data_IF_589071982280
#
_entry.id   IF_589071982280
#
_cell.length_a   1.000
_cell.length_b   1.000
_cell.length_c   1.000
_cell.angle_alpha   90.00
_cell.angle_beta   90.00
_cell.angle_gamma   90.00
#
_symmetry.space_group_name_H-M   'P 1'
#
loop_
_entity.id
_entity.type
_entity.pdbx_description
1 polymer ?
#
# COMPACT_ATOMS: atom_id res chain seq x y z
N UNK A 1 24.74 -11.42 26.70
CA UNK A 1 23.48 -10.37 26.33
C UNK A 1 22.76 -10.11 25.50
N UNK A 2 21.73 -11.10 25.37
CA UNK A 2 20.98 -11.22 24.01
C UNK A 2 20.78 -10.06 23.66
N UNK A 3 20.92 -10.51 22.10
CA UNK A 3 20.59 -9.76 20.62
C UNK A 3 19.07 -9.49 20.86
N UNK A 4 18.63 -8.04 21.15
CA UNK A 4 16.95 -7.92 21.00
C UNK A 4 17.04 -7.45 19.14
N UNK A 5 16.46 -8.76 18.58
CA UNK A 5 15.90 -8.52 17.70
C UNK A 5 14.85 -7.37 17.50
N UNK A 6 15.62 -6.10 16.25
CA UNK A 6 14.72 -5.04 16.04
C UNK A 6 13.42 -5.58 15.72
N UNK A 7 12.23 -4.91 16.69
CA UNK A 7 11.00 -5.40 16.36
C UNK A 7 10.64 -5.87 14.85
N UNK A 8 10.02 -6.86 14.68
CA UNK A 8 9.76 -7.02 13.19
C UNK A 8 8.10 -6.33 13.25
N UNK A 9 8.38 -5.32 12.99
CA UNK A 9 7.12 -4.24 12.97
C UNK A 9 7.19 -4.46 11.04
N UNK A 10 7.45 -5.14 10.02
CA UNK A 10 6.87 -6.35 9.29
C UNK A 10 5.59 -7.20 9.74
N UNK A 11 4.76 -6.84 10.52
CA UNK A 11 3.42 -7.11 10.40
C UNK A 11 3.12 -7.10 9.14
N UNK A 12 3.47 -8.16 8.44
CA UNK A 12 2.72 -8.55 6.89
C UNK A 12 1.33 -8.10 7.22
N UNK A 13 1.09 -6.86 7.40
CA UNK A 13 -0.60 -6.54 7.29
C UNK A 13 -0.86 -7.20 5.37
N UNK A 14 -1.86 -8.32 5.71
CA UNK A 14 -2.19 -9.00 4.96
C UNK A 14 -3.00 -7.68 4.11
N UNK A 15 -2.87 -7.18 2.92
CA UNK A 15 -2.95 -6.01 2.35
C UNK A 15 -4.41 -5.98 1.91
N UNK A 16 -5.69 -6.07 2.66
CA UNK A 16 -6.83 -6.22 2.42
C UNK A 16 -7.18 -4.86 1.90
N UNK A 17 -7.96 -4.72 0.79
CA UNK A 17 -8.20 -3.23 -0.30
C UNK A 17 -9.46 -3.80 0.50
N UNK A 18 -10.16 -2.32 0.84
CA UNK A 18 -11.77 -3.05 1.49
C UNK A 18 -12.14 -1.88 0.31
N UNK A 19 -13.40 -1.32 0.23
CA UNK A 19 -13.94 -1.09 -0.78
C UNK A 19 -13.23 0.45 -0.91
N UNK A 20 -13.37 1.30 0.38
CA UNK A 20 -13.07 2.61 0.20
C UNK A 20 -11.54 2.81 -0.43
N UNK A 21 -10.41 1.88 -0.61
CA UNK A 21 -9.16 1.95 -0.95
C UNK A 21 -9.30 1.53 -2.34
N UNK A 22 -9.85 0.91 -2.94
CA UNK A 22 -10.37 0.69 -4.38
C UNK A 22 -10.90 1.88 -5.10
N UNK A 23 -12.09 2.62 -4.66
CA UNK A 23 -12.40 4.02 -4.80
C UNK A 23 -11.25 5.00 -4.64
N UNK A 24 -10.64 4.80 -3.57
CA UNK A 24 -9.52 6.26 -3.87
C UNK A 24 -8.44 5.59 -4.59
N UNK A 25 -7.93 4.45 -4.61
CA UNK A 25 -7.02 4.43 -6.12
C UNK A 25 -7.79 4.34 -7.40
N UNK A 26 -9.01 3.97 -7.52
CA UNK A 26 -9.85 4.77 -8.92
C UNK A 26 -9.45 6.12 -9.18
N UNK A 27 -9.77 6.92 -8.04
CA UNK A 27 -10.38 8.96 -7.87
C UNK A 27 -8.63 9.07 -7.94
N UNK A 28 -7.44 8.54 -7.46
CA UNK A 28 -6.57 8.96 -8.23
C UNK A 28 -5.88 8.52 -9.50
N UNK A 29 -6.11 7.36 -10.13
CA UNK A 29 -5.95 6.94 -11.30
C UNK A 29 -6.73 7.60 -12.55
N UNK A 30 -7.75 8.08 -12.18
CA UNK A 30 -8.88 9.06 -12.74
C UNK A 30 -8.21 10.38 -12.66
N UNK A 31 -7.50 11.28 -11.45
CA UNK A 31 -6.95 12.35 -11.99
C UNK A 31 -5.47 12.50 -12.50
N UNK A 32 -4.89 10.79 -12.38
CA UNK A 32 -3.85 10.97 -12.67
C UNK A 32 -3.57 9.79 -13.65
N UNK A 33 -3.70 9.39 -14.63
CA UNK A 33 -3.64 7.96 -15.22
C UNK A 33 -2.48 7.32 -15.71
N UNK A 34 -1.05 8.45 -15.31
CA UNK A 34 -0.04 7.91 -16.04
C UNK A 34 0.58 7.86 -14.83
N UNK A 35 -0.02 7.49 -13.53
CA UNK A 35 0.54 7.19 -12.35
C UNK A 35 1.04 6.03 -12.16
N UNK A 36 2.68 5.60 -11.43
CA UNK A 36 3.03 4.56 -11.99
C UNK A 36 3.03 3.85 -10.88
N UNK A 37 2.74 1.86 -10.42
CA UNK A 37 2.75 1.77 -9.45
C UNK A 37 3.05 2.08 -8.19
N UNK A 38 4.35 1.93 -8.84
CA UNK A 38 5.21 2.39 -6.59
C UNK A 38 4.36 3.55 -6.56
N UNK A 39 4.32 4.83 -7.19
CA UNK A 39 3.97 5.53 -6.50
C UNK A 39 2.59 5.79 -6.42
N UNK A 40 1.42 5.18 -6.96
CA UNK A 40 0.28 4.56 -5.99
C UNK A 40 0.44 3.56 -5.00
N UNK A 41 1.71 2.90 -5.06
CA UNK A 41 1.91 2.21 -3.21
C UNK A 41 2.00 3.50 -2.44
N UNK A 42 2.94 4.37 -2.82
CA UNK A 42 3.55 4.86 -1.89
C UNK A 42 2.53 5.77 -1.16
N UNK A 43 1.24 6.13 -1.79
CA UNK A 43 0.47 7.68 -1.80
C UNK A 43 -0.36 6.31 -0.87
N UNK A 44 -0.98 5.23 -1.31
CA UNK A 44 -1.93 4.47 -0.54
C UNK A 44 -1.12 4.17 0.79
N UNK A 45 0.65 4.11 1.41
CA UNK A 45 0.75 4.32 2.09
C UNK A 45 0.87 5.26 2.68
N UNK A 46 1.13 6.53 2.59
CA UNK A 46 0.92 7.74 3.12
C UNK A 46 -0.34 8.31 3.35
N UNK A 47 -1.37 7.94 2.81
CA UNK A 47 -2.74 8.68 3.40
C UNK A 47 -3.88 7.34 3.65
N UNK A 48 -3.45 6.11 3.15
CA UNK A 48 -4.31 5.34 4.51
C UNK A 48 -3.54 4.36 5.37
N UNK A 49 -2.04 4.79 5.25
CA UNK A 49 -0.96 3.35 6.16
C UNK A 49 -1.48 2.22 5.65
N UNK A 50 -1.66 1.65 4.51
CA UNK A 50 -1.49 0.36 3.74
C UNK A 50 -0.22 0.05 3.27
N UNK A 51 0.41 -0.60 3.20
CA UNK A 51 1.68 -1.24 2.31
C UNK A 51 1.07 -2.46 1.88
N UNK A 52 0.81 -2.39 0.18
CA UNK A 52 0.27 -2.96 -0.30
C UNK A 52 1.02 -3.80 -1.73
N UNK A 53 0.90 -4.89 -1.67
CA UNK A 53 2.12 -5.36 -2.98
C UNK A 53 2.01 -4.77 -4.17
N UNK A 54 2.89 -4.12 -5.14
CA UNK A 54 2.86 -3.98 -6.63
C UNK A 54 1.97 -5.23 -6.83
N UNK A 55 2.03 -6.73 -7.10
CA UNK A 55 1.13 -7.59 -7.49
C UNK A 55 0.03 -7.31 -6.71
N UNK A 56 -0.71 -7.58 -6.08
CA UNK A 56 -1.80 -6.99 -5.97
C UNK A 56 -2.43 -5.81 -6.01
N UNK A 57 -1.94 -5.05 -6.22
CA UNK A 57 -2.64 -3.23 -7.40
C UNK A 57 -2.88 -3.89 -8.39
N UNK A 58 -1.45 -4.19 -9.46
CA UNK A 58 -1.58 -4.58 -10.76
C UNK A 58 -3.22 -6.20 -10.87
N UNK A 59 -3.54 -6.57 -9.78
CA UNK A 59 -4.03 -7.53 -9.97
C UNK A 59 -6.14 -6.91 -10.61
#
# INVERSE_FOLDING_TARGET
MVRSPTLFHAEVALGFLILLDIQYIHALLQANPTLYLDELQEQLFAARDKYISLSTISR
#
